data_IF_079298525152
#
_entry.id   IF_079298525152
#
_cell.length_a   1.000
_cell.length_b   1.000
_cell.length_c   1.000
_cell.angle_alpha   90.00
_cell.angle_beta   90.00
_cell.angle_gamma   90.00
#
_symmetry.space_group_name_H-M   'P 1'
#
loop_
_entity.id
_entity.type
_entity.pdbx_description
1 polymer ?
#
# COMPACT_ATOMS: atom_id res chain seq x y z
N UNK A 1 -8.15 1.02 -8.67
CA UNK A 1 -7.59 -0.10 -7.75
C UNK A 1 -5.80 0.19 -7.32
N UNK A 2 -5.28 -0.35 -6.14
CA UNK A 2 -3.83 -0.30 -6.46
C UNK A 2 -3.22 -1.81 -6.52
N UNK A 3 -2.61 -1.93 -7.86
CA UNK A 3 -1.79 -2.99 -7.82
C UNK A 3 -0.22 -3.10 -8.22
N UNK A 4 0.33 -3.85 -7.44
CA UNK A 4 1.90 -4.34 -7.25
C UNK A 4 2.35 -5.58 -7.81
N UNK A 5 3.36 -5.72 -8.92
CA UNK A 5 3.53 -6.64 -9.48
C UNK A 5 5.32 -7.06 -8.63
N UNK A 6 5.34 -8.00 -8.70
CA UNK A 6 6.58 -9.47 -8.19
C UNK A 6 6.08 -9.96 -7.20
N UNK A 7 7.35 -10.80 -6.62
CA UNK A 7 7.56 -11.55 -5.90
C UNK A 7 7.28 -10.95 -4.30
N UNK A 8 6.54 -11.64 -3.54
CA UNK A 8 6.32 -11.05 -2.42
C UNK A 8 7.23 -12.44 -1.39
N UNK A 9 8.10 -12.61 -0.67
CA UNK A 9 8.80 -13.66 0.12
C UNK A 9 8.28 -13.38 1.84
N UNK A 10 8.70 -14.03 2.48
CA UNK A 10 8.27 -14.52 4.26
C UNK A 10 9.02 -13.07 4.88
N UNK A 11 8.44 -12.52 5.41
CA UNK A 11 9.50 -11.54 6.02
C UNK A 11 8.95 -9.83 5.16
N UNK A 12 8.75 -9.77 4.24
CA UNK A 12 8.61 -8.44 3.51
C UNK A 12 7.56 -7.91 3.89
N UNK A 13 7.53 -6.46 4.24
CA UNK A 13 6.89 -5.44 4.23
C UNK A 13 6.77 -4.60 3.24
N UNK A 14 5.64 -4.52 2.63
CA UNK A 14 5.78 -3.47 1.65
C UNK A 14 4.60 -2.47 2.34
N UNK A 15 5.06 -1.08 2.57
CA UNK A 15 4.17 -0.21 2.96
C UNK A 15 4.33 1.06 2.05
N UNK A 16 2.99 1.46 1.30
CA UNK A 16 2.37 2.26 0.24
C UNK A 16 1.56 3.51 1.18
N UNK A 17 2.39 4.26 0.65
CA UNK A 17 2.27 6.18 1.60
C UNK A 17 1.35 6.65 0.24
N UNK A 18 0.05 6.79 0.79
CA UNK A 18 -0.89 7.72 0.06
C UNK A 18 -1.26 9.07 -0.25
N UNK A 19 -0.57 9.63 1.10
CA UNK A 19 -1.00 10.95 1.53
C UNK A 19 -0.42 11.91 0.08
N UNK A 20 -1.20 12.57 -0.21
CA UNK A 20 -1.09 13.90 -1.09
C UNK A 20 0.65 14.92 -1.04
N UNK A 21 1.36 14.79 -2.01
CA UNK A 21 2.80 15.05 -1.71
C UNK A 21 3.92 13.89 -1.60
N UNK A 22 3.36 13.38 -0.85
CA UNK A 22 4.77 12.04 -0.13
C UNK A 22 3.73 10.68 -0.86
N UNK A 23 3.76 10.18 -2.27
CA UNK A 23 3.23 8.91 -2.59
C UNK A 23 4.92 8.32 -2.65
N UNK A 24 4.57 6.99 -2.31
CA UNK A 24 5.60 6.35 -2.37
C UNK A 24 5.22 4.59 -2.20
N UNK A 25 5.47 3.97 -2.80
CA UNK A 25 6.21 2.47 -2.60
C UNK A 25 7.13 1.66 -1.86
N UNK A 26 7.85 1.59 -0.55
CA UNK A 26 8.68 1.13 -0.38
C UNK A 26 8.58 -0.76 0.10
N UNK A 27 9.91 -1.05 -0.43
CA UNK A 27 9.59 -2.43 0.32
C UNK A 27 10.82 -3.07 1.36
N UNK A 28 10.51 -3.11 2.75
CA UNK A 28 11.11 -3.92 3.46
C UNK A 28 11.74 -5.14 3.18
N UNK A 29 12.87 -5.46 2.81
CA UNK A 29 13.38 -7.12 3.08
C UNK A 29 14.93 -7.75 3.61
N UNK A 30 14.86 -8.02 4.39
CA UNK A 30 15.64 -8.06 5.90
C UNK A 30 16.43 -6.65 6.07
N UNK A 31 15.76 -5.91 6.13
CA UNK A 31 16.18 -4.88 6.69
C UNK A 31 16.40 -3.53 5.92
N UNK A 32 16.73 -4.04 4.48
CA UNK A 32 17.13 -3.14 3.68
C UNK A 32 15.58 -3.18 3.00
N UNK A 33 15.54 -1.41 3.06
CA UNK A 33 14.74 -0.40 2.20
C UNK A 33 14.58 -0.17 0.82
N UNK A 34 13.61 -0.60 0.47
CA UNK A 34 14.37 -0.05 -1.52
C UNK A 34 12.68 0.30 -2.02
N UNK A 35 12.93 1.83 -2.55
CA UNK A 35 11.37 1.96 -3.33
C UNK A 35 11.49 1.48 -4.52
N UNK A 36 9.73 0.39 -4.49
CA UNK A 36 9.93 -0.17 -5.83
C UNK A 36 8.70 0.52 -6.62
N UNK A 37 7.88 1.77 -6.34
CA UNK A 37 6.93 2.83 -6.79
C UNK A 37 6.55 2.25 -8.78
N UNK A 38 8.23 1.59 -9.45
CA UNK A 38 8.23 1.38 -10.73
C UNK A 38 7.63 0.25 -10.77
N UNK A 39 6.73 -0.93 -10.09
CA UNK A 39 6.48 -1.82 -9.80
C UNK A 39 4.73 -1.87 -9.61
N UNK A 40 3.98 -0.80 -9.81
CA UNK A 40 2.98 -0.55 -9.77
C UNK A 40 2.05 -0.65 -11.20
N UNK A 41 1.22 -1.25 -11.40
CA UNK A 41 0.88 -1.81 -12.72
C UNK A 41 -0.08 -0.20 -13.34
N UNK A 42 0.16 -0.35 -14.68
CA UNK A 42 -0.43 0.64 -15.42
C UNK A 42 -1.60 0.61 -15.55
N UNK A 43 -2.41 1.78 -14.91
CA UNK A 43 -3.81 1.99 -14.87
C UNK A 43 -4.40 1.55 -13.17
N UNK A 44 -3.01 1.63 -12.29
CA UNK A 44 -3.43 2.01 -10.64
C UNK A 44 -3.76 2.93 -10.65
N UNK A 45 -4.56 3.14 -9.56
CA UNK A 45 -5.03 4.40 -9.12
C UNK A 45 -4.52 4.56 -7.24
N UNK A 46 -3.80 5.88 -6.44
CA UNK A 46 -3.92 5.49 -5.34
C UNK A 46 -5.37 5.25 -4.49
N UNK A 47 -5.12 4.79 -3.32
CA UNK A 47 -6.22 4.90 -2.73
C UNK A 47 -6.36 6.17 -0.76
N UNK A 48 -6.93 7.01 -1.69
CA UNK A 48 -7.21 7.94 -0.66
C UNK A 48 -7.95 7.72 -0.18
N UNK A 49 -8.50 8.14 1.50
CA UNK A 49 -9.99 7.83 2.16
C UNK A 49 -10.73 8.73 1.99
N UNK A 50 -12.11 8.08 1.92
CA UNK A 50 -13.05 9.23 2.20
C UNK A 50 -13.34 9.74 3.59
N UNK A 51 -14.82 10.38 3.82
CA UNK A 51 -14.67 10.52 5.00
C UNK A 51 -15.75 9.62 4.84
N UNK A 52 -16.75 9.12 6.45
CA UNK A 52 -17.46 7.68 6.37
C UNK A 52 -16.77 6.29 6.43
N UNK A 53 -17.21 5.40 5.77
CA UNK A 53 -16.72 4.08 5.79
C UNK A 53 -16.12 3.46 4.76
N UNK A 54 -14.49 3.33 4.94
CA UNK A 54 -14.10 2.61 3.61
C UNK A 54 -13.88 1.14 3.49
N UNK A 55 -14.49 0.83 2.20
CA UNK A 55 -14.07 -0.91 2.49
C UNK A 55 -12.79 -1.27 1.52
N UNK A 56 -11.71 -1.80 1.78
CA UNK A 56 -10.76 -2.49 1.28
C UNK A 56 -10.81 -4.21 0.86
N UNK A 57 -10.40 -4.37 -0.22
CA UNK A 57 -10.33 -5.68 -0.31
C UNK A 57 -8.75 -6.09 -1.15
N UNK A 58 -8.02 -7.26 -0.29
CA UNK A 58 -6.70 -7.24 -0.77
C UNK A 58 -7.30 -9.03 -1.65
N UNK A 59 -6.67 -8.94 -2.70
CA UNK A 59 -6.10 -9.88 -3.82
C UNK A 59 -4.87 -10.13 -3.73
N UNK A 60 -4.46 -11.30 -4.21
CA UNK A 60 -3.08 -12.01 -4.36
C UNK A 60 -3.12 -13.13 -5.46
N UNK A 61 -2.18 -13.25 -5.99
CA UNK A 61 -2.49 -14.40 -7.38
C UNK A 61 -2.19 -16.02 -6.90
N UNK A 62 -1.85 -15.81 -5.70
CA UNK A 62 -1.33 -16.90 -4.54
C UNK A 62 -1.19 -16.11 -3.31
N UNK A 63 -1.31 -17.12 -2.02
CA UNK A 63 -0.75 -16.87 -1.05
C UNK A 63 -1.85 -16.10 -0.12
N UNK A 64 -2.51 -15.93 -0.44
CA UNK A 64 -3.55 -14.49 0.43
C UNK A 64 -3.42 -14.82 1.72
N UNK A 65 -3.72 -16.08 2.09
CA UNK A 65 -3.96 -16.48 3.65
C UNK A 65 -2.75 -15.83 4.15
N UNK A 66 -1.68 -15.79 3.88
CA UNK A 66 -0.39 -15.54 4.48
C UNK A 66 0.11 -13.79 4.65
N UNK A 67 -1.19 -12.97 3.85
CA UNK A 67 -0.95 -11.98 3.87
C UNK A 67 -1.53 -10.96 5.29
N UNK A 68 -1.13 -10.03 6.35
CA UNK A 68 -1.69 -9.87 6.74
C UNK A 68 -1.35 -7.82 6.20
N UNK A 69 -2.62 -7.25 6.08
CA UNK A 69 -2.46 -5.69 5.98
C UNK A 69 -3.23 -5.21 7.36
N UNK A 70 -2.14 -4.10 7.08
CA UNK A 70 -2.51 -2.90 8.63
C UNK A 70 -3.01 -1.48 7.60
N UNK A 71 -4.23 -1.05 8.30
CA UNK A 71 -3.77 0.59 7.45
C UNK A 71 -3.60 1.61 8.67
N UNK A 72 -2.84 2.32 8.71
CA UNK A 72 -2.38 3.42 9.12
C UNK A 72 -2.76 4.83 8.77
N UNK A 73 -3.69 5.82 9.40
CA UNK A 73 -4.08 7.03 8.77
C UNK A 73 -4.12 7.84 10.24
N UNK A 74 -4.43 9.03 9.39
CA UNK A 74 -4.51 10.34 10.46
C UNK A 74 -5.19 11.53 10.23
N UNK A 75 -6.69 11.34 10.57
CA UNK A 75 -7.45 12.60 10.37
C UNK A 75 -7.09 14.16 9.78
N UNK A 76 -7.44 14.66 8.39
CA UNK A 76 -6.72 16.04 8.08
C UNK A 76 -8.19 16.54 8.56
N UNK A 77 -8.02 17.86 9.38
CA UNK A 77 -8.91 18.61 9.87
C UNK A 77 -8.73 20.20 9.07
N UNK A 78 -9.41 20.73 8.31
CA UNK A 78 -9.27 21.85 7.99
C UNK A 78 -9.65 22.88 8.99
N UNK A 79 -8.61 23.47 9.79
CA UNK A 79 -8.87 24.15 10.90
C UNK A 79 -10.03 25.16 10.90
N UNK A 80 -10.54 25.18 11.54
CA UNK A 80 -12.14 26.28 11.59
C UNK A 80 -11.32 27.70 12.15
#
# INVERSE_FOLDING_TARGET
YLQIIGEILNGDIITVTTKTGNKTVMLERGGVKTNIINRLVSGSTWLPLREGTNRFYLRAADGLKNLKVRIEHTNAYLGV
#
